data_IF_720790455605
#
_entry.id   IF_720790455605
#
_cell.length_a   1.000
_cell.length_b   1.000
_cell.length_c   1.000
_cell.angle_alpha   90.00
_cell.angle_beta   90.00
_cell.angle_gamma   90.00
#
_symmetry.space_group_name_H-M   'P 1'
#
loop_
_entity.id
_entity.type
_entity.pdbx_description
1 polymer ?
#
# COMPACT_ATOMS: atom_id res chain seq x y z
N UNK A 1 22.86 -34.89 -25.91
CA UNK A 1 22.48 -33.93 -26.20
C UNK A 1 21.18 -33.14 -25.37
N UNK A 2 21.46 -32.96 -24.09
CA UNK A 2 20.73 -32.40 -23.46
C UNK A 2 21.17 -31.93 -21.89
N UNK A 3 22.31 -31.27 -22.19
CA UNK A 3 23.49 -30.34 -21.05
C UNK A 3 23.47 -28.73 -21.36
N UNK A 4 22.64 -28.63 -21.54
CA UNK A 4 23.09 -26.85 -22.01
C UNK A 4 21.53 -26.20 -21.33
N UNK A 5 20.68 -26.29 -20.67
CA UNK A 5 19.62 -25.21 -20.47
C UNK A 5 19.61 -25.54 -18.76
N UNK A 6 20.10 -26.50 -18.31
CA UNK A 6 20.43 -26.24 -16.70
C UNK A 6 21.41 -25.15 -16.19
N UNK A 7 22.66 -24.97 -17.13
CA UNK A 7 23.39 -24.24 -16.52
C UNK A 7 23.29 -22.37 -17.14
N UNK A 8 22.52 -22.14 -17.60
CA UNK A 8 21.59 -20.80 -18.22
C UNK A 8 21.20 -20.23 -17.03
N UNK A 9 20.13 -20.86 -16.13
CA UNK A 9 19.73 -20.28 -15.02
C UNK A 9 20.41 -20.17 -14.07
N UNK A 10 21.76 -19.94 -13.71
CA UNK A 10 22.40 -20.09 -12.70
C UNK A 10 22.79 -18.32 -12.64
N UNK A 11 23.20 -18.12 -13.59
CA UNK A 11 24.21 -16.96 -13.90
C UNK A 11 22.88 -15.36 -14.04
N UNK A 12 21.58 -15.65 -13.61
CA UNK A 12 20.78 -14.30 -13.63
C UNK A 12 19.99 -13.65 -12.28
N UNK A 13 20.50 -14.00 -11.26
CA UNK A 13 20.16 -13.22 -10.28
C UNK A 13 21.37 -12.88 -9.13
N UNK A 14 21.54 -11.35 -9.58
CA UNK A 14 22.38 -10.49 -8.68
C UNK A 14 21.69 -10.62 -7.23
N UNK A 15 22.94 -10.64 -6.27
CA UNK A 15 22.28 -10.83 -5.26
C UNK A 15 22.29 -9.51 -5.07
N UNK A 16 20.59 -9.10 -4.21
CA UNK A 16 20.21 -7.86 -3.26
C UNK A 16 21.44 -7.61 -2.80
N UNK A 17 21.91 -5.72 -2.91
CA UNK A 17 22.75 -5.62 -1.74
C UNK A 17 21.78 -5.26 -0.56
N UNK A 18 21.37 -5.68 0.56
CA UNK A 18 21.17 -5.08 1.78
C UNK A 18 21.52 -3.50 1.62
N UNK A 19 22.64 -3.46 1.92
CA UNK A 19 23.23 -2.08 2.26
C UNK A 19 23.04 -1.14 1.30
N UNK A 20 22.50 -1.43 -0.05
CA UNK A 20 22.17 -0.39 -1.33
C UNK A 20 20.27 -0.32 -0.77
N UNK A 21 19.44 -1.25 0.04
CA UNK A 21 18.19 -1.29 -0.32
C UNK A 21 18.21 -0.50 0.84
N UNK A 22 18.88 -0.51 2.22
CA UNK A 22 18.57 0.09 3.74
C UNK A 22 19.23 1.91 2.88
N UNK A 23 20.22 1.85 2.21
CA UNK A 23 20.62 3.54 2.08
C UNK A 23 19.07 4.22 1.01
N UNK A 24 19.26 3.27 0.48
CA UNK A 24 17.29 3.75 -0.56
C UNK A 24 16.44 4.33 0.40
N UNK A 25 15.96 2.82 1.50
CA UNK A 25 14.69 3.32 2.08
C UNK A 25 15.48 4.49 3.13
N UNK A 26 16.44 4.60 3.76
CA UNK A 26 16.70 5.71 4.58
C UNK A 26 16.69 7.21 4.15
N UNK A 27 17.51 7.29 2.49
CA UNK A 27 17.30 8.32 1.95
C UNK A 27 16.16 8.85 1.76
N UNK A 28 15.09 7.88 1.08
CA UNK A 28 13.92 7.97 0.82
C UNK A 28 13.29 8.79 1.88
N UNK A 29 12.56 8.45 2.93
CA UNK A 29 12.81 8.46 3.99
C UNK A 29 12.79 9.95 4.85
N UNK A 30 14.34 10.52 4.68
CA UNK A 30 14.92 11.34 4.88
C UNK A 30 14.08 12.44 3.92
N UNK A 31 14.65 11.87 2.68
CA UNK A 31 13.74 13.14 1.79
C UNK A 31 12.45 13.56 1.57
N UNK A 32 11.14 12.56 2.15
CA UNK A 32 10.27 12.97 2.42
C UNK A 32 9.98 13.94 3.65
N UNK A 33 10.41 13.26 4.83
CA UNK A 33 10.36 14.30 5.75
C UNK A 33 11.04 15.69 6.17
N UNK A 34 12.01 15.79 5.20
CA UNK A 34 12.65 16.89 5.28
C UNK A 34 11.47 18.01 4.59
N UNK A 35 11.29 17.31 2.96
CA UNK A 35 10.24 18.01 2.54
C UNK A 35 8.84 18.19 2.89
N UNK A 36 7.83 17.62 4.01
CA UNK A 36 6.40 18.08 4.04
C UNK A 36 6.62 17.92 5.75
N UNK A 37 7.67 17.37 6.42
CA UNK A 37 7.45 17.75 7.98
C UNK A 37 6.53 18.22 8.23
N UNK A 38 7.24 20.00 7.66
CA UNK A 38 6.58 21.67 8.22
C UNK A 38 5.35 21.45 8.00
N UNK A 39 4.56 21.37 7.15
CA UNK A 39 3.06 20.95 6.64
C UNK A 39 2.41 19.96 7.14
N UNK A 40 2.76 18.92 7.27
CA UNK A 40 2.12 17.67 7.69
C UNK A 40 2.82 17.05 9.10
N UNK A 41 3.12 17.71 9.57
CA UNK A 41 3.79 16.80 10.89
C UNK A 41 4.62 15.55 10.35
N UNK A 42 4.71 14.49 11.52
CA UNK A 42 5.48 13.69 12.13
C UNK A 42 5.08 12.44 10.09
N UNK A 43 5.92 11.68 9.99
CA UNK A 43 6.24 10.73 9.69
C UNK A 43 5.57 9.34 9.93
N UNK A 44 4.50 8.44 9.52
CA UNK A 44 3.85 7.38 10.27
C UNK A 44 4.26 6.32 9.38
N UNK A 45 4.64 5.45 9.83
CA UNK A 45 5.32 4.34 8.33
C UNK A 45 4.56 2.99 8.56
N UNK A 46 3.52 2.95 7.50
CA UNK A 46 2.47 1.52 7.47
C UNK A 46 3.29 0.53 6.47
N UNK A 47 2.77 -1.13 7.10
CA UNK A 47 3.86 -2.06 6.37
C UNK A 47 2.27 -3.20 6.48
N UNK A 48 2.39 -3.87 5.18
CA UNK A 48 1.55 -5.23 5.37
C UNK A 48 1.97 -6.16 6.28
N UNK A 49 0.77 -6.62 6.58
CA UNK A 49 0.81 -7.97 7.17
C UNK A 49 1.00 -8.94 6.35
N UNK A 50 1.74 -10.28 7.16
CA UNK A 50 1.62 -11.28 5.97
C UNK A 50 0.22 -11.99 5.50
N UNK A 51 -0.40 -11.99 6.59
CA UNK A 51 -2.22 -12.04 6.60
C UNK A 51 -2.66 -11.06 6.17
N UNK A 52 -3.67 -10.96 5.23
CA UNK A 52 -4.79 -9.88 5.03
C UNK A 52 -6.15 -10.41 4.33
N UNK A 53 -7.03 -10.25 5.93
CA UNK A 53 -8.63 -9.79 5.89
C UNK A 53 -8.86 -10.68 4.32
N UNK A 54 -8.92 -9.57 3.20
CA UNK A 54 -9.35 -9.95 2.17
C UNK A 54 -9.23 -11.27 1.63
N UNK A 55 -8.12 -11.45 1.47
CA UNK A 55 -7.85 -13.13 1.11
C UNK A 55 -8.52 -14.32 2.25
N UNK A 56 -9.63 -13.75 3.38
CA UNK A 56 -10.17 -14.65 3.71
C UNK A 56 -11.53 -14.43 3.00
N UNK A 57 -11.77 -13.41 2.64
CA UNK A 57 -13.30 -13.03 1.83
C UNK A 57 -13.22 -13.25 0.51
N UNK A 58 -12.31 -13.36 0.03
CA UNK A 58 -12.18 -13.94 -1.62
C UNK A 58 -10.44 -14.03 -1.58
N UNK A 59 -10.58 -15.74 -1.91
CA UNK A 59 -9.19 -16.84 -2.01
C UNK A 59 -8.61 -16.16 -3.21
N UNK A 60 -9.05 -15.65 -4.30
CA UNK A 60 -8.07 -15.43 -5.26
C UNK A 60 -7.70 -14.12 -5.61
N UNK A 61 -7.28 -13.42 -4.35
CA UNK A 61 -7.10 -11.76 -4.10
C UNK A 61 -5.62 -12.11 -4.12
N UNK A 62 -4.98 -11.31 -4.68
CA UNK A 62 -3.86 -10.92 -5.35
C UNK A 62 -2.38 -12.25 -5.74
N UNK A 63 -3.63 -13.79 -6.22
CA UNK A 63 -3.28 -14.50 -6.48
C UNK A 63 -2.28 -14.56 -7.61
N UNK A 64 -3.08 -13.62 -9.29
CA UNK A 64 -1.83 -13.11 -9.97
C UNK A 64 -0.56 -12.91 -9.86
N UNK A 65 -0.28 -12.42 -8.46
CA UNK A 65 0.82 -11.79 -8.31
C UNK A 65 1.84 -12.89 -8.25
N UNK A 66 1.40 -13.88 -7.72
CA UNK A 66 2.42 -15.04 -7.70
C UNK A 66 3.27 -15.67 -9.45
N UNK A 67 2.37 -15.76 -9.98
CA UNK A 67 2.74 -15.73 -11.27
C UNK A 67 4.09 -14.84 -11.93
N UNK A 68 3.25 -13.48 -11.55
CA UNK A 68 4.51 -12.07 -11.98
C UNK A 68 5.74 -12.49 -11.23
N UNK A 69 5.76 -12.90 -9.62
CA UNK A 69 7.10 -13.00 -8.79
C UNK A 69 8.03 -14.16 -9.66
N UNK A 70 7.31 -15.34 -9.80
CA UNK A 70 8.09 -16.18 -10.05
C UNK A 70 8.86 -16.30 -11.78
N UNK A 71 8.11 -15.36 -12.60
CA UNK A 71 9.00 -15.04 -13.58
C UNK A 71 9.99 -13.84 -13.47
N UNK A 72 10.09 -13.39 -12.57
CA UNK A 72 11.03 -12.06 -12.15
C UNK A 72 12.35 -12.53 -11.86
N UNK A 73 13.25 -12.33 -12.33
CA UNK A 73 14.21 -12.55 -11.90
C UNK A 73 15.09 -11.72 -10.61
N UNK A 74 14.23 -10.74 -10.57
CA UNK A 74 14.33 -10.96 -8.74
C UNK A 74 13.99 -11.65 -7.87
N UNK A 75 15.04 -12.24 -6.67
CA UNK A 75 14.64 -13.10 -5.78
C UNK A 75 14.05 -12.05 -4.85
N UNK A 76 12.41 -12.37 -4.63
CA UNK A 76 11.17 -11.89 -3.94
C UNK A 76 11.70 -12.39 -2.70
N UNK A 77 11.71 -13.46 -2.27
CA UNK A 77 11.92 -13.97 -0.64
C UNK A 77 13.10 -13.30 -0.31
N UNK A 78 14.13 -12.90 -0.67
CA UNK A 78 15.60 -11.93 -0.46
C UNK A 78 15.14 -10.13 -0.44
N UNK A 79 14.60 -9.94 -0.96
CA UNK A 79 14.25 -8.47 -0.85
C UNK A 79 13.07 -8.76 0.23
N UNK A 80 12.10 -9.35 0.42
CA UNK A 80 11.21 -9.02 1.25
C UNK A 80 11.74 -9.17 2.80
N UNK A 81 12.85 -10.75 2.93
CA UNK A 81 13.62 -10.65 4.27
C UNK A 81 14.40 -9.23 4.56
N UNK A 82 15.14 -8.65 3.61
CA UNK A 82 15.73 -7.18 3.54
C UNK A 82 14.92 -6.39 4.18
N UNK A 83 14.22 -5.98 3.50
CA UNK A 83 12.65 -4.81 4.07
C UNK A 83 12.22 -5.13 5.14
N UNK A 84 12.18 -6.92 5.55
CA UNK A 84 11.73 -6.74 7.15
C UNK A 84 12.38 -6.62 8.03
N UNK A 85 14.08 -6.82 7.52
CA UNK A 85 14.82 -6.46 8.68
C UNK A 85 15.03 -5.20 8.94
N UNK A 86 14.67 -4.22 7.41
CA UNK A 86 14.90 -2.52 7.58
C UNK A 86 13.80 -2.04 8.73
N UNK A 87 12.35 -2.71 8.43
CA UNK A 87 11.46 -2.28 9.00
C UNK A 87 11.48 -2.77 10.54
N UNK A 88 12.31 -3.73 11.22
CA UNK A 88 12.91 -3.70 12.17
C UNK A 88 13.47 -2.72 13.27
N UNK A 89 15.04 -2.44 11.96
CA UNK A 89 15.66 -1.56 12.72
C UNK A 89 15.04 0.15 12.61
N UNK A 90 14.48 0.10 12.12
CA UNK A 90 13.34 1.51 11.89
C UNK A 90 12.72 1.63 13.21
N UNK A 91 11.86 0.58 13.49
CA UNK A 91 11.43 1.07 14.65
C UNK A 91 11.93 0.71 15.72
N UNK A 92 13.13 0.21 15.94
CA UNK A 92 14.00 0.27 17.04
C UNK A 92 14.92 1.42 17.49
N UNK A 93 15.17 1.96 16.12
CA UNK A 93 16.41 3.01 15.98
C UNK A 93 16.11 4.24 15.64
N UNK A 94 15.18 4.67 15.25
CA UNK A 94 14.69 5.94 14.81
C UNK A 94 13.15 6.30 15.37
N UNK A 95 12.87 7.60 15.82
CA UNK A 95 11.32 8.10 16.30
C UNK A 95 10.45 8.39 15.15
N UNK A 96 10.03 7.15 14.78
CA UNK A 96 9.30 6.84 13.61
C UNK A 96 7.96 6.16 14.26
N UNK A 97 6.69 6.06 13.83
CA UNK A 97 5.44 5.07 14.57
C UNK A 97 5.79 4.29 13.84
N UNK A 98 5.88 2.91 13.75
CA UNK A 98 5.78 1.87 12.98
C UNK A 98 4.70 1.25 13.20
N UNK A 99 3.88 1.23 12.08
CA UNK A 99 2.72 0.30 12.43
C UNK A 99 2.61 -1.16 11.66
N UNK A 100 1.90 -2.00 11.80
CA UNK A 100 2.03 -3.00 11.01
C UNK A 100 1.10 -3.86 11.96
N UNK A 101 -0.23 -4.69 11.99
CA UNK A 101 -1.33 -5.12 11.98
C UNK A 101 -1.83 -6.07 11.46
N UNK A 102 -1.89 -7.46 12.58
CA UNK A 102 -2.10 -8.53 11.90
C UNK A 102 -3.67 -8.65 11.38
N UNK A 103 -3.54 -9.00 9.94
CA UNK A 103 -4.70 -8.68 9.45
C UNK A 103 -5.01 -8.02 8.41
N UNK A 104 -4.05 -6.77 8.51
CA UNK A 104 -4.28 -5.71 7.77
C UNK A 104 -3.68 -5.21 6.93
N UNK A 105 -3.34 -4.46 5.47
CA UNK A 105 -2.49 -4.33 4.36
C UNK A 105 -2.27 -2.56 5.22
N UNK A 106 -0.91 -2.19 4.62
CA UNK A 106 -1.13 -0.92 4.72
C UNK A 106 -1.95 0.26 4.20
N UNK A 107 -2.45 -0.08 3.19
CA UNK A 107 -3.55 0.75 2.79
C UNK A 107 -4.48 0.53 3.71
N UNK A 108 -4.61 0.01 4.57
CA UNK A 108 -6.57 -0.44 5.61
C UNK A 108 -5.93 0.51 6.56
N UNK A 109 -4.62 0.52 7.25
CA UNK A 109 -4.21 1.33 8.56
C UNK A 109 -4.08 2.84 7.89
N UNK A 110 -3.46 3.31 6.84
CA UNK A 110 -3.70 4.94 6.12
C UNK A 110 -5.31 5.12 5.93
N UNK A 111 -6.10 4.28 5.27
CA UNK A 111 -7.60 4.66 5.46
C UNK A 111 -7.96 5.44 6.61
N UNK A 112 -8.10 4.01 7.23
CA UNK A 112 -8.47 4.18 8.75
C UNK A 112 -8.12 5.32 9.52
N UNK A 113 -6.64 5.56 9.40
CA UNK A 113 -6.52 7.00 10.16
C UNK A 113 -6.70 8.14 9.52
N UNK A 114 -6.50 8.21 8.29
CA UNK A 114 -6.94 9.01 7.06
C UNK A 114 -8.37 9.58 7.42
N UNK A 115 -9.32 8.59 7.61
CA UNK A 115 -10.68 8.31 8.16
C UNK A 115 -11.14 8.87 9.35
N UNK A 116 -9.99 8.67 10.38
CA UNK A 116 -10.48 8.70 11.74
C UNK A 116 -10.12 10.25 12.19
N UNK A 117 -8.95 10.71 11.61
CA UNK A 117 -7.92 12.45 11.66
C UNK A 117 -9.12 13.07 11.21
N UNK A 118 -10.06 12.66 10.04
CA UNK A 118 -10.41 14.01 9.33
C UNK A 118 -11.71 13.78 9.81
N UNK A 119 -12.28 12.94 10.69
CA UNK A 119 -13.71 13.26 10.76
C UNK A 119 -13.81 13.52 12.42
N UNK A 120 -12.48 13.51 13.46
CA UNK A 120 -13.07 13.84 14.82
C UNK A 120 -12.71 15.25 15.19
N UNK A 121 -13.34 16.02 15.30
CA UNK A 121 -12.66 17.70 15.12
C UNK A 121 -11.80 17.68 16.12
N UNK A 122 -11.29 17.42 17.59
CA UNK A 122 -10.22 17.26 17.86
C UNK A 122 -8.50 17.09 17.41
N UNK A 123 -8.60 15.72 16.37
CA UNK A 123 -7.71 15.26 16.03
C UNK A 123 -7.55 15.68 14.25
N UNK A 124 -8.00 16.54 13.85
CA UNK A 124 -8.44 17.21 12.42
C UNK A 124 -7.14 18.29 12.31
N UNK A 125 -6.58 17.56 11.64
CA UNK A 125 -4.92 17.59 10.59
C UNK A 125 -4.67 17.88 9.73
N UNK A 126 -3.87 18.29 8.71
CA UNK A 126 -3.61 18.24 7.23
C UNK A 126 -3.05 16.60 7.38
N UNK A 127 -3.26 15.78 6.60
CA UNK A 127 -2.93 14.38 6.19
C UNK A 127 -1.97 14.28 4.97
N UNK A 128 -0.57 13.79 4.43
CA UNK A 128 -0.09 13.75 3.51
C UNK A 128 0.12 11.94 3.51
N UNK A 129 -1.10 11.40 1.69
CA UNK A 129 -0.30 10.13 1.80
C UNK A 129 0.53 9.85 0.66
N UNK A 130 1.82 9.79 1.07
CA UNK A 130 3.13 9.37 0.12
C UNK A 130 3.19 8.12 -0.53
N UNK A 131 2.28 8.07 -1.60
CA UNK A 131 2.11 6.68 -2.63
C UNK A 131 1.45 7.17 -3.60
N UNK A 132 1.96 6.10 -4.85
CA UNK A 132 1.62 6.33 -5.91
C UNK A 132 -0.26 5.62 -6.22
N UNK A 133 -0.31 4.83 -5.10
CA UNK A 133 -1.75 3.99 -5.21
C UNK A 133 -3.10 4.60 -6.16
N UNK A 134 -3.40 4.53 -6.88
CA UNK A 134 -4.75 5.28 -7.42
C UNK A 134 -6.01 5.07 -6.25
N UNK A 135 -5.93 3.56 -5.21
CA UNK A 135 -7.11 3.70 -4.28
C UNK A 135 -7.40 4.29 -3.25
N UNK A 136 -5.91 5.25 -3.00
CA UNK A 136 -5.94 6.55 -2.40
C UNK A 136 -6.73 7.56 -2.76
N UNK A 137 -7.24 7.73 -3.57
CA UNK A 137 -7.90 8.88 -4.48
C UNK A 137 -9.82 8.64 -3.90
N UNK A 138 -9.87 7.42 -3.09
CA UNK A 138 -11.26 7.72 -2.71
C UNK A 138 -10.81 8.47 -1.14
N UNK A 139 -9.73 8.50 -0.29
CA UNK A 139 -9.68 9.80 0.60
C UNK A 139 -10.12 10.90 0.27
N UNK A 140 -9.51 11.64 -0.91
CA UNK A 140 -9.75 12.79 -1.45
C UNK A 140 -11.19 13.22 -1.27
N UNK A 141 -12.07 12.39 -0.72
CA UNK A 141 -13.25 13.23 -0.58
C UNK A 141 -13.22 14.24 1.13
N UNK A 142 -11.76 14.05 1.27
CA UNK A 142 -12.13 14.93 2.83
C UNK A 142 -10.89 15.86 2.57
N UNK A 143 -11.18 17.15 2.69
CA UNK A 143 -10.51 18.21 1.90
C UNK A 143 -9.11 18.41 3.04
N UNK A 144 -9.15 18.03 4.12
CA UNK A 144 -7.11 17.81 4.75
C UNK A 144 -6.65 16.70 4.19
N UNK A 145 -6.97 15.82 3.40
CA UNK A 145 -6.60 14.20 2.67
C UNK A 145 -5.80 15.09 1.68
N UNK A 146 -4.47 15.06 1.28
CA UNK A 146 -3.77 15.37 0.20
C UNK A 146 -2.54 13.80 -0.27
N UNK A 147 -2.52 13.41 -1.41
CA UNK A 147 -1.85 12.23 -1.91
C UNK A 147 -0.44 13.11 -2.80
N UNK A 148 0.71 12.14 -2.60
CA UNK A 148 2.00 13.15 -3.33
C UNK A 148 2.47 11.58 -3.90
N UNK A 149 2.68 10.93 -5.52
CA UNK A 149 2.95 10.59 -5.93
C UNK A 149 4.55 10.46 -5.69
N UNK A 150 5.27 8.84 -5.29
CA UNK A 150 6.49 9.16 -5.53
C UNK A 150 7.67 9.07 -6.99
N UNK A 151 6.76 8.15 -7.65
CA UNK A 151 7.06 7.87 -9.16
C UNK A 151 7.01 9.68 -10.07
N UNK A 152 5.72 9.76 -9.70
CA UNK A 152 5.74 11.53 -10.84
C UNK A 152 5.93 12.50 -9.98
N UNK A 153 6.71 12.42 -8.79
CA UNK A 153 6.69 13.78 -8.00
C UNK A 153 5.79 14.55 -7.73
N UNK A 154 4.64 14.66 -7.72
CA UNK A 154 3.61 15.34 -7.90
C UNK A 154 2.48 14.85 -7.18
N UNK A 155 1.52 15.92 -6.62
CA UNK A 155 0.44 15.35 -6.04
C UNK A 155 -0.69 15.16 -6.88
N UNK A 156 -1.24 14.04 -6.70
CA UNK A 156 -2.39 13.28 -7.41
C UNK A 156 -3.76 14.11 -6.67
N UNK A 157 -4.54 14.40 -7.71
CA UNK A 157 -5.56 15.35 -7.60
C UNK A 157 -6.68 14.57 -8.58
N UNK A 158 -7.93 14.32 -8.34
CA UNK A 158 -8.77 13.67 -8.79
C UNK A 158 -10.51 14.87 -8.23
N UNK A 159 -10.67 15.23 -9.63
CA UNK A 159 -11.92 16.19 -9.53
C UNK A 159 -13.02 15.22 -8.55
N UNK A 160 -13.38 14.45 -8.66
CA UNK A 160 -14.16 13.87 -8.49
C UNK A 160 -14.03 12.41 -7.92
N UNK A 161 -13.57 12.26 -6.60
CA UNK A 161 -13.44 10.82 -6.16
C UNK A 161 -13.90 9.95 -5.86
N UNK A 162 -15.84 9.94 -6.07
CA UNK A 162 -16.10 9.24 -5.63
C UNK A 162 -17.23 8.76 -6.96
N UNK A 163 -17.21 9.58 -8.05
CA UNK A 163 -17.24 8.68 -9.54
C UNK A 163 -16.08 7.54 -9.68
N UNK A 164 -14.79 8.38 -8.96
CA UNK A 164 -13.78 7.45 -9.41
C UNK A 164 -13.72 5.94 -8.54
N UNK A 165 -13.76 6.25 -7.42
CA UNK A 165 -14.40 5.32 -6.44
C UNK A 165 -15.56 3.79 -7.30
N UNK A 166 -16.42 4.95 -7.47
CA UNK A 166 -17.67 3.68 -7.97
C UNK A 166 -17.37 2.62 -9.40
N UNK A 167 -16.73 3.65 -9.86
CA UNK A 167 -16.08 2.85 -11.80
C UNK A 167 -15.00 2.04 -11.09
N UNK A 168 -14.37 2.17 -10.16
CA UNK A 168 -13.14 1.69 -9.75
C UNK A 168 -13.84 0.20 -8.63
N UNK A 169 -14.92 0.04 -8.19
CA UNK A 169 -15.26 -1.17 -8.30
C UNK A 169 -16.42 -1.80 -9.29
N UNK A 170 -16.86 -0.87 -10.18
CA UNK A 170 -17.27 -2.08 -11.40
C UNK A 170 -16.53 -2.89 -12.23
N UNK A 171 -15.06 -1.67 -12.39
CA UNK A 171 -14.24 -2.77 -13.39
C UNK A 171 -13.29 -3.51 -12.20
N UNK A 172 -13.06 -3.73 -11.12
CA UNK A 172 -12.02 -3.98 -10.18
C UNK A 172 -11.39 -3.61 -10.23
N UNK A 173 -10.04 -4.30 -9.79
CA UNK A 173 -8.40 -4.37 -10.04
C UNK A 173 -7.45 -5.32 -10.02
N UNK A 174 -7.11 -5.75 -11.43
CA UNK A 174 -6.49 -6.24 -12.12
C UNK A 174 -5.65 -6.88 -11.93
N UNK A 175 -4.53 -5.25 -11.08
CA UNK A 175 -3.26 -5.41 -9.69
C UNK A 175 -3.79 -6.49 -8.50
N UNK A 176 -4.53 -6.28 -8.03
CA UNK A 176 -5.06 -7.32 -6.77
C UNK A 176 -5.60 -8.49 -7.06
N UNK A 177 -6.04 -8.65 -8.48
CA UNK A 177 -6.81 -10.21 -8.84
C UNK A 177 -8.25 -9.92 -8.86
N UNK A 178 -8.84 -8.83 -8.85
CA UNK A 178 -10.26 -8.96 -8.79
C UNK A 178 -10.83 -7.98 -9.82
N UNK A 179 -12.04 -8.93 -10.88
CA UNK A 179 -12.16 -9.29 -11.88
C UNK A 179 -13.22 -8.16 -12.03
N UNK A 180 -14.17 -7.28 -13.49
CA UNK A 180 -15.06 -6.49 -13.09
C UNK A 180 -16.06 -7.37 -12.56
N UNK A 181 -16.81 -6.64 -12.64
CA UNK A 181 -18.48 -6.75 -11.94
C UNK A 181 -19.04 -7.76 -13.61
N UNK A 182 -18.93 -8.13 -14.71
CA UNK A 182 -19.03 -9.14 -15.48
C UNK A 182 -18.22 -10.22 -15.32
N UNK A 183 -17.47 -10.29 -14.76
CA UNK A 183 -16.47 -11.84 -15.33
C UNK A 183 -16.74 -12.54 -13.95
N UNK A 184 -16.60 -13.67 -14.40
CA UNK A 184 -16.14 -14.68 -12.78
C UNK A 184 -14.86 -14.61 -12.45
N UNK A 185 -15.29 -15.11 -11.19
CA UNK A 185 -14.42 -14.99 -9.85
C UNK A 185 -12.83 -15.07 -10.42
N UNK A 186 -12.88 -16.66 -11.02
CA UNK A 186 -11.46 -17.30 -11.59
C UNK A 186 -10.66 -16.40 -12.53
N UNK A 187 -11.11 -15.70 -13.51
CA UNK A 187 -10.82 -15.22 -14.50
C UNK A 187 -9.34 -14.58 -14.74
N UNK A 188 -8.42 -14.21 -14.19
CA UNK A 188 -7.59 -14.19 -13.76
C UNK A 188 -6.64 -15.12 -13.31
N UNK A 189 -6.40 -16.42 -12.75
CA UNK A 189 -6.04 -17.69 -12.32
C UNK A 189 -6.39 -18.63 -13.17
N UNK A 190 -7.30 -18.32 -14.13
CA UNK A 190 -7.39 -18.99 -15.70
C UNK A 190 -7.34 -18.33 -16.68
N UNK A 191 -6.31 -17.45 -16.49
CA UNK A 191 -5.66 -16.42 -17.58
C UNK A 191 -6.72 -15.77 -18.57
N UNK A 192 -7.56 -16.05 -18.67
CA UNK A 192 -9.08 -15.47 -19.32
C UNK A 192 -9.24 -14.10 -19.35
N UNK A 193 -9.51 -13.19 -20.26
CA UNK A 193 -9.59 -11.98 -20.45
C UNK A 193 -11.38 -11.95 -20.19
N UNK A 194 -11.22 -10.60 -19.58
CA UNK A 194 -12.42 -10.30 -18.92
C UNK A 194 -13.57 -9.61 -20.13
N UNK A 195 -14.79 -9.57 -19.31
CA UNK A 195 -16.00 -8.98 -20.26
C UNK A 195 -15.30 -7.73 -20.50
N UNK A 196 -15.64 -6.75 -21.60
CA UNK A 196 -15.82 -5.14 -21.12
C UNK A 196 -16.90 -4.48 -20.63
N UNK A 197 -16.39 -3.59 -20.02
CA UNK A 197 -17.30 -2.34 -19.25
C UNK A 197 -17.37 -1.38 -20.43
N UNK A 198 -18.64 -0.98 -20.54
CA UNK A 198 -18.29 0.26 -21.63
C UNK A 198 -19.16 1.40 -21.01
N UNK A 199 -18.27 2.73 -21.10
CA UNK A 199 -18.98 3.88 -20.90
C UNK A 199 -20.76 4.02 -20.45
N UNK A 200 -21.42 3.75 -22.00
CA UNK A 200 -22.75 3.47 -21.57
C UNK A 200 -23.02 2.72 -20.58
N UNK A 201 -22.85 1.51 -20.03
CA UNK A 201 -22.95 0.90 -18.66
C UNK A 201 -22.82 1.55 -17.72
N UNK A 202 -21.33 2.11 -18.05
CA UNK A 202 -21.26 2.90 -16.06
C UNK A 202 -22.18 4.14 -15.82
N UNK A 203 -22.79 4.95 -17.12
CA UNK A 203 -23.55 5.79 -17.14
C UNK A 203 -24.73 5.14 -16.93
N UNK A 204 -25.79 4.35 -17.30
CA UNK A 204 -26.67 3.57 -17.00
C UNK A 204 -26.72 2.98 -15.39
N UNK A 205 -25.36 1.87 -14.93
CA UNK A 205 -25.46 1.62 -13.42
C UNK A 205 -25.82 2.77 -12.53
N UNK A 206 -24.94 4.12 -12.70
CA UNK A 206 -24.64 4.73 -11.88
C UNK A 206 -26.30 5.86 -11.73
N UNK A 207 -27.35 6.01 -12.97
CA UNK A 207 -28.58 6.23 -13.10
C UNK A 207 -29.50 5.80 -12.37
N UNK A 208 -29.49 4.19 -12.98
CA UNK A 208 -30.68 3.39 -12.26
C UNK A 208 -30.32 2.27 -11.45
N UNK A 209 -28.66 2.42 -11.10
CA UNK A 209 -28.74 1.41 -10.07
C UNK A 209 -27.40 0.04 -10.78
N UNK A 210 -27.10 -0.89 -9.97
CA UNK A 210 -26.41 -1.82 -10.18
C UNK A 210 -27.58 -2.75 -10.48
N UNK A 211 -27.90 -4.13 -11.87
CA UNK A 211 -28.99 -4.97 -11.82
C UNK A 211 -28.45 -6.06 -11.22
N UNK A 212 -29.88 -6.69 -10.69
CA UNK A 212 -29.78 -7.51 -9.95
C UNK A 212 -28.76 -8.86 -10.18
N UNK A 213 -29.08 -10.02 -9.58
CA UNK A 213 -28.36 -11.21 -9.48
C UNK A 213 -26.47 -11.16 -10.20
N UNK A 214 -26.18 -11.72 -10.66
CA UNK A 214 -24.60 -12.17 -10.93
C UNK A 214 -23.64 -10.64 -10.74
N UNK A 215 -24.30 -10.14 -11.45
CA UNK A 215 -23.65 -8.59 -11.55
C UNK A 215 -23.72 -7.82 -10.19
N UNK A 216 -24.84 -7.40 -9.65
CA UNK A 216 -25.13 -7.21 -8.25
C UNK A 216 -24.18 -7.95 -7.35
N UNK A 217 -24.10 -9.37 -6.85
CA UNK A 217 -23.29 -9.90 -6.58
C UNK A 217 -21.92 -9.85 -6.66
N UNK A 218 -21.15 -9.62 -7.99
CA UNK A 218 -19.89 -9.25 -7.96
C UNK A 218 -19.41 -7.57 -8.09
N UNK A 219 -20.44 -6.82 -7.86
CA UNK A 219 -20.18 -5.39 -7.29
C UNK A 219 -20.06 -5.33 -6.26
N UNK A 220 -20.99 -6.53 -5.50
CA UNK A 220 -20.78 -6.47 -3.66
C UNK A 220 -19.45 -7.30 -3.23
N UNK A 221 -19.00 -8.14 -4.05
CA UNK A 221 -17.54 -8.69 -3.59
C UNK A 221 -16.65 -7.46 -4.04
N UNK A 222 -16.71 -6.58 -5.35
CA UNK A 222 -15.80 -5.47 -5.67
C UNK A 222 -15.51 -4.75 -4.63
N UNK A 223 -17.17 -4.25 -4.20
CA UNK A 223 -16.93 -3.18 -3.20
C UNK A 223 -16.39 -3.35 -1.56
N UNK A 224 -16.96 -4.71 -1.39
CA UNK A 224 -16.02 -5.35 -0.07
C UNK A 224 -14.60 -5.05 -0.24
N UNK A 225 -13.42 -5.40 -1.37
CA UNK A 225 -12.73 -5.99 -1.77
C UNK A 225 -11.69 -4.48 -1.60
N UNK A 226 -12.58 -3.20 -2.53
CA UNK A 226 -11.88 -2.23 -2.83
C UNK A 226 -12.16 -0.93 -2.35
N UNK A 227 -13.34 -0.80 -1.57
CA UNK A 227 -13.71 0.22 -0.81
C UNK A 227 -13.45 0.13 0.35
N UNK A 228 -12.04 1.22 0.50
CA UNK A 228 -11.99 1.73 2.13
C UNK A 228 -12.92 1.50 3.38
N UNK A 229 -14.30 2.13 3.06
CA UNK A 229 -15.45 2.16 4.12
C UNK A 229 -15.64 0.54 4.50
N UNK A 230 -15.74 -0.85 3.73
CA UNK A 230 -15.64 -2.01 3.97
C UNK A 230 -15.03 -2.64 4.64
N UNK A 231 -13.80 -1.96 5.38
CA UNK A 231 -12.38 -2.45 6.03
C UNK A 231 -13.10 -3.06 7.62
N UNK A 232 -13.14 -3.97 7.92
CA UNK A 232 -13.96 -4.85 9.13
C UNK A 232 -14.21 -3.79 10.32
N UNK A 233 -14.98 -3.26 11.09
CA UNK A 233 -15.28 -2.57 12.10
C UNK A 233 -14.33 -3.13 13.08
N UNK A 234 -14.22 -4.39 13.56
CA UNK A 234 -12.99 -4.59 14.35
C UNK A 234 -11.27 -4.20 14.54
N UNK A 235 -10.82 -4.12 13.28
CA UNK A 235 -9.76 -4.33 12.39
C UNK A 235 -9.74 -2.49 12.56
N UNK A 236 -10.65 -1.90 12.24
CA UNK A 236 -10.47 -0.89 12.30
C UNK A 236 -10.11 0.03 13.58
N UNK A 237 -10.71 -0.23 14.36
CA UNK A 237 -10.82 -0.10 15.80
C UNK A 237 -9.44 -0.65 16.70
N UNK A 238 -8.75 -1.52 15.87
CA UNK A 238 -7.50 -2.29 16.19
C UNK A 238 -6.12 -1.49 15.80
N UNK A 239 -6.58 -1.02 14.56
CA UNK A 239 -5.80 0.00 13.90
C UNK A 239 -5.51 1.55 14.84
N UNK A 240 -6.60 1.95 15.07
CA UNK A 240 -7.11 3.08 15.72
C UNK A 240 -6.19 3.31 17.48
N UNK A 241 -6.54 1.90 17.99
CA UNK A 241 -6.00 1.85 19.27
C UNK A 241 -4.26 1.52 19.73
N UNK A 242 -3.93 1.06 18.23
CA UNK A 242 -2.64 0.86 18.15
C UNK A 242 -1.78 1.75 17.26
N UNK A 243 -2.39 2.43 16.80
CA UNK A 243 -2.30 4.37 16.77
C UNK A 243 -1.82 5.03 17.91
N UNK A 244 -2.87 5.33 18.77
CA UNK A 244 -3.33 5.62 19.78
C UNK A 244 -1.93 5.39 20.97
N UNK A 245 -1.97 4.09 21.22
CA UNK A 245 -0.79 3.48 21.93
C UNK A 245 0.37 3.64 21.80
N UNK A 246 0.86 3.48 20.57
CA UNK A 246 1.93 3.87 20.04
C UNK A 246 2.97 4.92 20.49
N UNK A 247 3.54 5.13 21.46
CA UNK A 247 3.94 6.76 21.77
C UNK A 247 5.29 6.52 20.69
N UNK A 248 5.07 8.23 20.11
CA UNK A 248 6.63 8.58 19.45
C UNK A 248 7.70 8.33 20.29
N UNK A 249 8.53 7.88 19.70
CA UNK A 249 10.06 7.62 20.83
C UNK A 249 10.37 9.18 20.14
N UNK A 250 10.55 10.38 20.52
CA UNK A 250 11.69 11.53 20.50
C UNK A 250 13.25 11.07 20.84
N UNK A 251 13.35 9.86 20.69
CA UNK A 251 14.57 9.75 21.32
C UNK A 251 15.74 9.13 19.98
N UNK A 252 16.54 10.75 19.68
CA UNK A 252 17.47 9.75 18.68
C UNK A 252 18.60 10.14 18.59
N UNK A 253 19.13 9.09 20.19
CA UNK A 253 20.31 9.03 20.19
C UNK A 253 20.83 7.43 19.71
N UNK A 254 19.77 6.79 19.30
CA UNK A 254 19.82 5.66 18.64
C UNK A 254 20.55 6.14 17.47
N UNK A 255 20.00 7.15 16.62
CA UNK A 255 20.40 6.87 15.06
C UNK A 255 21.65 6.94 14.64
N UNK A 256 22.68 7.95 15.16
CA UNK A 256 24.07 7.67 15.06
C UNK A 256 25.14 6.56 15.34
N UNK A 257 24.77 5.60 16.38
CA UNK A 257 25.43 4.31 16.45
C UNK A 257 24.65 3.83 15.48
N UNK A 258 23.30 3.85 15.02
CA UNK A 258 23.00 2.58 14.02
C UNK A 258 23.83 3.31 12.52
N UNK A 259 23.91 4.63 12.28
CA UNK A 259 24.64 4.89 11.08
C UNK A 259 26.17 4.22 10.98
N UNK A 260 26.79 4.67 12.20
CA UNK A 260 28.22 4.09 12.63
C UNK A 260 28.16 2.64 11.83
N UNK A 261 27.23 1.59 12.53
CA UNK A 261 27.17 0.03 13.08
C UNK A 261 26.84 -0.14 11.11
N UNK A 262 26.49 0.40 9.75
CA UNK A 262 25.63 0.22 8.78
C UNK A 262 26.76 0.85 7.94
N UNK A 263 27.64 1.80 8.69
CA UNK A 263 28.55 2.69 7.78
C UNK A 263 27.91 3.30 6.71
N UNK A 264 27.27 3.94 7.22
CA UNK A 264 26.45 5.31 6.34
C UNK A 264 26.22 6.39 6.50
N UNK A 265 27.93 6.74 5.81
CA UNK A 265 28.86 8.24 6.05
C UNK A 265 28.10 8.98 5.46
N UNK A 266 27.64 9.34 4.06
CA UNK A 266 26.78 10.17 3.97
C UNK A 266 25.60 10.74 4.59
N UNK A 267 24.46 9.65 5.18
CA UNK A 267 23.71 10.06 6.24
C UNK A 267 24.15 10.47 7.34
N UNK A 268 25.56 10.34 7.80
CA UNK A 268 25.52 10.96 9.28
C UNK A 268 26.08 12.36 9.24
N UNK A 269 26.25 12.92 8.07
CA UNK A 269 26.17 14.15 7.56
C UNK A 269 24.66 15.04 7.68
N UNK A 270 23.84 14.44 7.93
CA UNK A 270 22.75 14.65 7.54
C UNK A 270 21.47 14.35 8.64
N UNK A 271 22.25 14.27 10.16
CA UNK A 271 21.51 13.50 11.11
C UNK A 271 20.40 14.08 11.73
N UNK A 272 20.64 15.59 11.08
CA UNK A 272 19.43 16.07 11.97
C UNK A 272 18.05 16.26 10.76
N UNK A 273 18.19 15.53 9.73
CA UNK A 273 16.82 15.68 8.87
C UNK A 273 16.15 14.06 9.36
N UNK A 274 16.99 13.46 10.20
CA UNK A 274 15.62 12.45 11.07
C UNK A 274 15.10 12.88 12.24
#
# INVERSE_FOLDING_TARGET
QNQSSAASDVYKRQPLSEDLVRHMVLNSLRSYKTKFSKDFGELVLCYDDKHCWRKDYFPYYKQNRKKARSESSLDWNELFDILTKIQNELEENFPYKVLKINGAEADDIIAILSNKISSTPNLYEEILIISGDKDFIQLHQSDNVKQYSPTLKKFVVDENPEQYKFEHIIRGDKGDGVPNVLSQDTVFVEDLRQRPITKKKLIEWKENGIPEGEIKRNYQRNKTLIDFDSIPNELGELIYNMWVDKITQNDKSKILPYFMKHRLKELTEKLGDF
#
